data_IF_816480385702
#
_entry.id   IF_816480385702
#
_cell.length_a   1.000
_cell.length_b   1.000
_cell.length_c   1.000
_cell.angle_alpha   90.00
_cell.angle_beta   90.00
_cell.angle_gamma   90.00
#
_symmetry.space_group_name_H-M   'P 1'
#
loop_
_entity.id
_entity.type
_entity.pdbx_description
1 polymer ?
#
# COMPACT_ATOMS: atom_id res chain seq x y z
N UNK A 1 -11.74 -23.39 -5.19
CA UNK A 1 -12.78 -24.09 -5.51
C UNK A 1 -12.19 -24.93 -6.55
N UNK A 2 -13.77 -25.62 -6.70
CA UNK A 2 -13.75 -27.02 -7.88
C UNK A 2 -15.01 -26.80 -8.76
N UNK A 3 -15.10 -26.41 -10.19
CA UNK A 3 -15.97 -26.45 -10.80
C UNK A 3 -15.70 -27.34 -11.97
N UNK A 4 -15.89 -28.42 -12.04
CA UNK A 4 -16.53 -29.41 -12.91
C UNK A 4 -15.94 -28.53 -14.64
N UNK A 5 -15.29 -28.87 -15.15
CA UNK A 5 -14.77 -27.96 -16.35
C UNK A 5 -16.25 -28.77 -17.70
N UNK A 6 -17.26 -28.07 -17.94
CA UNK A 6 -18.13 -28.55 -18.42
C UNK A 6 -18.59 -26.84 -19.65
N UNK A 7 -18.85 -26.92 -21.18
CA UNK A 7 -18.38 -25.90 -22.03
C UNK A 7 -19.39 -24.47 -21.49
N UNK A 8 -19.06 -23.69 -21.65
CA UNK A 8 -19.40 -22.44 -20.94
C UNK A 8 -20.67 -22.16 -22.25
N UNK A 9 -21.42 -22.74 -22.51
CA UNK A 9 -22.87 -21.67 -22.97
C UNK A 9 -24.01 -21.71 -22.17
N UNK A 10 -24.87 -20.98 -21.57
CA UNK A 10 -26.16 -20.77 -21.07
C UNK A 10 -25.98 -21.20 -19.59
N UNK A 11 -25.28 -20.45 -18.69
CA UNK A 11 -25.34 -21.51 -17.21
C UNK A 11 -25.59 -19.52 -16.30
N UNK A 12 -26.68 -19.24 -16.24
CA UNK A 12 -27.18 -18.43 -14.93
C UNK A 12 -26.24 -18.07 -13.75
N UNK A 13 -26.75 -17.37 -13.27
CA UNK A 13 -26.17 -16.97 -11.58
C UNK A 13 -26.41 -17.50 -10.60
N UNK A 14 -27.67 -17.95 -10.68
CA UNK A 14 -28.41 -19.12 -9.63
C UNK A 14 -27.76 -20.16 -9.94
N UNK A 15 -27.49 -20.58 -10.97
CA UNK A 15 -26.74 -22.32 -11.00
C UNK A 15 -25.50 -22.58 -10.55
N UNK A 16 -25.09 -20.91 -11.11
CA UNK A 16 -23.23 -21.11 -11.04
C UNK A 16 -22.96 -21.22 -9.36
N UNK A 17 -23.85 -20.51 -8.59
CA UNK A 17 -23.91 -20.51 -6.95
C UNK A 17 -24.20 -22.01 -6.18
N UNK A 18 -25.76 -22.33 -6.87
CA UNK A 18 -25.74 -23.71 -6.35
C UNK A 18 -24.83 -24.56 -6.48
N UNK A 19 -23.65 -24.46 -7.84
CA UNK A 19 -22.69 -25.19 -7.64
C UNK A 19 -21.62 -25.54 -7.64
N UNK A 20 -21.18 -24.07 -6.48
CA UNK A 20 -19.92 -24.09 -5.43
C UNK A 20 -20.09 -25.02 -4.65
N UNK A 21 -18.62 -25.54 -4.66
CA UNK A 21 -18.60 -26.43 -3.48
C UNK A 21 -16.93 -26.03 -2.71
N UNK A 22 -16.88 -25.60 -1.60
CA UNK A 22 -15.55 -25.18 -0.54
C UNK A 22 -15.16 -26.22 -0.71
N UNK A 23 -13.75 -26.24 -1.13
CA UNK A 23 -12.74 -27.59 -0.28
C UNK A 23 -11.62 -26.50 0.39
N UNK A 24 -10.92 -27.22 1.45
CA UNK A 24 -10.25 -26.87 2.27
C UNK A 24 -8.72 -27.79 2.43
N UNK A 25 -7.47 -27.79 2.13
CA UNK A 25 -6.26 -27.57 2.05
C UNK A 25 -5.61 -27.73 3.44
N UNK A 26 -4.95 -28.29 3.92
CA UNK A 26 -3.99 -28.42 5.16
C UNK A 26 -3.06 -27.88 5.38
N UNK A 27 -2.40 -27.76 4.03
CA UNK A 27 -0.97 -27.47 4.02
C UNK A 27 -1.05 -26.38 2.11
N UNK A 28 0.06 -25.68 1.93
CA UNK A 28 0.52 -24.75 0.84
C UNK A 28 0.65 -25.71 -0.24
N UNK A 29 1.00 -27.00 -0.23
CA UNK A 29 1.47 -27.83 -1.23
C UNK A 29 0.34 -28.46 -1.94
N UNK A 30 -0.46 -28.80 -1.29
CA UNK A 30 -1.90 -29.76 -1.42
C UNK A 30 -2.49 -28.44 -2.31
N UNK A 31 -2.82 -27.31 -1.61
CA UNK A 31 -3.32 -25.83 -2.09
C UNK A 31 -2.88 -25.53 -3.58
N UNK A 32 -1.53 -25.38 -3.77
CA UNK A 32 -0.83 -25.44 -5.06
C UNK A 32 -1.07 -26.17 -6.14
N UNK A 33 -0.79 -27.59 -5.59
CA UNK A 33 -1.41 -28.27 -6.38
C UNK A 33 -2.57 -28.49 -7.56
N UNK A 34 -3.30 -28.56 -6.53
CA UNK A 34 -4.75 -28.04 -6.59
C UNK A 34 -5.19 -26.94 -7.47
N UNK A 35 -4.87 -25.63 -7.13
CA UNK A 35 -4.80 -24.72 -8.14
C UNK A 35 -4.41 -25.15 -9.21
N UNK A 36 -2.90 -25.28 -9.60
CA UNK A 36 -2.74 -25.84 -10.40
C UNK A 36 -3.52 -26.61 -11.58
N UNK A 37 -3.86 -27.75 -11.26
CA UNK A 37 -4.26 -28.75 -11.93
C UNK A 37 -5.78 -28.49 -12.03
N UNK A 38 -6.48 -27.43 -11.43
CA UNK A 38 -7.78 -26.67 -11.89
C UNK A 38 -7.33 -25.38 -12.49
N UNK A 39 -6.33 -24.95 -12.82
CA UNK A 39 -5.92 -23.48 -13.71
C UNK A 39 -7.06 -23.60 -14.61
N UNK A 40 -7.51 -24.06 -15.75
CA UNK A 40 -8.58 -23.61 -16.11
C UNK A 40 -10.04 -23.32 -15.47
N UNK A 41 -10.39 -23.36 -14.53
CA UNK A 41 -11.29 -23.25 -13.82
C UNK A 41 -11.48 -21.77 -13.35
N UNK A 42 -10.19 -20.84 -13.03
CA UNK A 42 -9.61 -19.58 -13.11
C UNK A 42 -9.77 -18.63 -14.07
N UNK A 43 -9.49 -19.26 -15.28
CA UNK A 43 -9.61 -18.56 -16.44
C UNK A 43 -11.49 -18.65 -16.79
N UNK A 44 -12.09 -19.20 -16.24
CA UNK A 44 -13.32 -19.15 -16.85
C UNK A 44 -14.37 -17.71 -16.29
N UNK A 45 -15.41 -18.31 -16.96
CA UNK A 45 -16.20 -16.50 -16.74
C UNK A 45 -16.54 -16.45 -15.29
N UNK A 46 -16.40 -17.17 -14.39
CA UNK A 46 -16.65 -16.82 -13.22
C UNK A 46 -15.41 -16.96 -12.69
N UNK A 47 -14.47 -16.88 -12.91
CA UNK A 47 -12.68 -17.32 -12.36
C UNK A 47 -12.46 -16.27 -11.08
N UNK A 48 -12.59 -15.10 -11.34
CA UNK A 48 -12.45 -14.10 -10.75
C UNK A 48 -13.64 -13.99 -9.61
N UNK A 49 -14.50 -14.38 -9.21
CA UNK A 49 -15.74 -14.84 -8.50
C UNK A 49 -15.38 -15.83 -7.68
N UNK A 50 -14.58 -16.94 -7.79
CA UNK A 50 -14.10 -18.00 -7.31
C UNK A 50 -12.43 -17.45 -6.48
N UNK A 51 -11.79 -16.83 -6.89
CA UNK A 51 -10.96 -16.24 -6.53
C UNK A 51 -11.52 -15.59 -5.35
N UNK A 52 -12.09 -14.42 -5.11
CA UNK A 52 -12.55 -13.73 -4.35
C UNK A 52 -13.44 -14.38 -3.22
N UNK A 53 -14.28 -14.91 -3.61
CA UNK A 53 -14.82 -16.59 -2.92
C UNK A 53 -13.74 -16.77 -1.55
N UNK A 54 -12.68 -17.29 -2.30
CA UNK A 54 -11.63 -18.01 -1.75
C UNK A 54 -10.50 -17.21 -0.96
N UNK A 55 -10.11 -15.75 -1.08
CA UNK A 55 -9.98 -15.19 -0.11
C UNK A 55 -10.47 -14.81 1.25
N UNK A 56 -12.25 -14.61 0.45
CA UNK A 56 -13.30 -14.69 1.53
C UNK A 56 -12.99 -15.52 2.92
N UNK A 57 -13.61 -16.76 1.96
CA UNK A 57 -13.42 -17.91 3.31
C UNK A 57 -12.16 -18.07 3.61
N UNK A 58 -11.10 -18.09 3.30
CA UNK A 58 -10.01 -18.38 3.78
C UNK A 58 -9.98 -17.29 5.11
N UNK A 59 -9.80 -15.98 5.14
CA UNK A 59 -9.38 -15.26 5.95
C UNK A 59 -11.10 -15.32 6.99
N UNK A 60 -12.33 -15.57 6.27
CA UNK A 60 -13.27 -15.77 7.57
C UNK A 60 -14.27 -14.27 7.15
N UNK A 61 -15.51 -14.45 7.17
CA UNK A 61 -16.25 -13.33 6.90
C UNK A 61 -16.89 -12.56 8.47
N UNK A 62 -16.54 -13.53 9.43
CA UNK A 62 -16.72 -12.59 10.76
C UNK A 62 -15.55 -11.82 11.13
N UNK A 63 -14.46 -12.33 10.60
CA UNK A 63 -13.00 -11.77 10.59
C UNK A 63 -13.04 -10.56 9.69
N UNK A 64 -13.48 -11.02 8.66
CA UNK A 64 -13.69 -9.45 7.53
C UNK A 64 -14.67 -7.99 8.31
N UNK A 65 -15.73 -8.60 8.68
CA UNK A 65 -16.80 -7.35 9.81
C UNK A 65 -16.33 -7.21 10.84
N UNK A 66 -15.36 -7.84 11.55
CA UNK A 66 -14.58 -7.36 12.56
C UNK A 66 -13.73 -6.08 12.46
N UNK A 67 -13.00 -6.15 11.02
CA UNK A 67 -11.74 -5.06 10.45
C UNK A 67 -12.28 -3.91 9.79
N UNK A 68 -13.95 -3.84 8.93
CA UNK A 68 -14.07 -3.47 8.27
C UNK A 68 -15.25 -2.32 9.80
N UNK A 69 -14.57 -1.15 9.23
CA UNK A 69 -15.47 0.13 10.02
C UNK A 69 -16.60 -0.42 10.39
N UNK A 70 -17.78 0.09 8.83
CA UNK A 70 -18.41 0.29 8.46
C UNK A 70 -19.18 -1.07 8.18
N UNK A 71 -19.80 -2.14 8.81
CA UNK A 71 -20.08 -3.30 8.20
C UNK A 71 -21.05 -3.54 7.32
N UNK A 72 -21.95 -2.34 7.09
CA UNK A 72 -23.00 -1.96 6.24
C UNK A 72 -22.67 -1.52 4.73
N UNK A 73 -21.00 -1.19 4.76
CA UNK A 73 -20.32 -0.82 3.18
C UNK A 73 -20.06 -2.61 2.35
N UNK A 74 -20.25 -1.85 1.32
CA UNK A 74 -20.35 -3.47 0.56
C UNK A 74 -18.81 -3.78 -0.18
N UNK A 75 -18.09 -4.85 0.16
CA UNK A 75 -16.66 -5.27 -0.54
C UNK A 75 -16.39 -4.50 -1.93
N UNK A 76 -17.52 -4.57 -2.79
CA UNK A 76 -18.44 -4.25 -3.99
C UNK A 76 -18.97 -3.47 -4.17
N UNK A 77 -18.69 -2.15 -5.02
CA UNK A 77 -19.86 -1.28 -5.19
C UNK A 77 -21.11 -1.97 -5.71
N UNK A 78 -22.02 -1.68 -5.83
CA UNK A 78 -23.37 -2.41 -6.58
C UNK A 78 -23.99 -1.65 -7.47
N UNK A 79 -23.33 -0.42 -7.63
CA UNK A 79 -23.75 0.52 -9.11
C UNK A 79 -22.64 -0.10 -10.12
N UNK A 80 -20.87 -0.01 -10.09
CA UNK A 80 -19.93 0.20 -10.59
C UNK A 80 -19.46 -0.77 -10.45
N UNK A 81 -19.32 -1.28 -9.78
CA UNK A 81 -18.70 -2.71 -9.58
C UNK A 81 -17.23 -2.93 -9.40
N UNK A 82 -16.92 -1.97 -8.76
CA UNK A 82 -15.40 -1.25 -8.17
C UNK A 82 -15.42 -2.35 -6.71
N UNK A 83 -14.47 -2.16 -6.63
CA UNK A 83 -13.74 -3.59 -5.33
C UNK A 83 -13.64 -2.00 -4.16
N UNK A 84 -13.65 -1.68 -2.73
CA UNK A 84 -13.98 -1.02 -1.78
C UNK A 84 -11.93 -1.04 -1.77
N UNK A 85 -11.79 -0.08 -0.78
CA UNK A 85 -10.44 -0.32 -0.06
C UNK A 85 -10.27 -1.19 1.03
N UNK A 86 -11.61 -1.31 1.58
CA UNK A 86 -11.41 -2.82 2.20
C UNK A 86 -10.76 -4.60 1.49
N UNK A 87 -11.59 -4.00 0.17
CA UNK A 87 -11.17 -5.40 -0.30
C UNK A 87 -9.83 -5.32 -0.85
N UNK A 88 -9.50 -4.04 -1.81
CA UNK A 88 -7.98 -3.97 -2.40
C UNK A 88 -7.03 -4.40 -1.14
N UNK A 89 -6.88 -3.85 -0.01
CA UNK A 89 -6.06 -4.04 1.73
C UNK A 89 -5.95 -5.85 1.66
N UNK A 90 -7.56 -6.36 1.53
CA UNK A 90 -7.94 -7.25 2.24
C UNK A 90 -6.82 -8.19 0.87
N UNK A 91 -6.73 -8.66 -0.04
CA UNK A 91 -6.27 -9.00 -1.27
C UNK A 91 -4.43 -8.54 -0.85
N UNK A 92 -4.07 -7.19 -0.95
CA UNK A 92 -2.57 -6.77 -0.28
C UNK A 92 -2.11 -7.45 0.88
N UNK A 93 -2.89 -7.43 2.12
CA UNK A 93 -2.16 -7.79 3.16
C UNK A 93 -2.87 -8.63 4.17
N UNK A 94 -3.77 -9.17 3.28
CA UNK A 94 -4.90 -10.18 4.30
C UNK A 94 -5.22 -9.66 5.30
N UNK A 95 -6.04 -8.36 5.68
CA UNK A 95 -6.36 -7.62 6.39
C UNK A 95 -7.65 -6.17 5.64
N UNK A 96 -8.92 -7.00 6.23
CA UNK A 96 -9.93 -6.11 5.35
C UNK A 96 -10.19 -4.39 6.04
N UNK A 97 -9.19 -3.67 6.91
CA UNK A 97 -9.32 -2.37 7.18
C UNK A 97 -9.32 -1.68 5.91
N UNK A 98 -10.14 -0.51 5.95
CA UNK A 98 -10.62 0.91 4.85
C UNK A 98 -9.06 1.57 5.04
N UNK A 99 -8.59 1.83 5.49
CA UNK A 99 -7.33 2.86 6.24
C UNK A 99 -6.15 2.05 5.24
N UNK A 100 -5.54 3.23 4.68
CA UNK A 100 -3.93 2.84 3.88
C UNK A 100 -3.20 3.65 4.99
N UNK A 101 -3.11 4.01 6.02
CA UNK A 101 -1.67 4.16 6.94
C UNK A 101 -1.25 3.84 7.55
N UNK A 102 -0.26 3.64 8.01
CA UNK A 102 0.02 2.47 9.12
C UNK A 102 -0.31 2.48 10.64
N UNK A 103 -0.70 1.54 11.14
CA UNK A 103 -0.93 1.47 12.55
C UNK A 103 -2.56 1.89 12.63
N UNK A 104 -2.83 1.04 14.05
CA UNK A 104 -3.94 2.05 14.40
C UNK A 104 -3.67 3.18 14.93
N UNK A 105 -4.95 4.06 14.69
CA UNK A 105 -5.09 5.04 15.21
C UNK A 105 -6.52 5.68 16.30
N UNK A 106 -6.13 6.52 17.55
CA UNK A 106 -7.49 6.59 18.11
C UNK A 106 -7.66 7.96 17.74
N UNK A 107 -8.76 8.23 17.80
CA UNK A 107 -9.12 9.59 17.36
C UNK A 107 -10.57 9.92 18.14
N UNK A 108 -10.56 11.09 18.86
CA UNK A 108 -11.43 11.22 19.72
C UNK A 108 -12.11 10.08 20.34
N UNK A 109 -11.38 9.42 20.82
CA UNK A 109 -11.51 7.54 21.69
C UNK A 109 -12.78 6.88 20.68
N UNK A 110 -12.38 6.71 19.15
CA UNK A 110 -12.34 5.88 18.35
C UNK A 110 -11.55 5.39 18.21
N UNK A 111 -11.44 4.03 17.94
CA UNK A 111 -10.06 3.54 17.39
C UNK A 111 -10.38 3.49 15.99
N UNK A 112 -9.04 3.64 15.16
CA UNK A 112 -9.59 3.61 13.15
C UNK A 112 -8.55 2.65 13.15
N UNK A 113 -8.33 1.54 12.67
CA UNK A 113 -7.68 0.25 11.71
C UNK A 113 -7.18 0.78 10.57
N UNK A 114 -5.66 0.43 11.40
CA UNK A 114 -4.98 0.92 9.75
C UNK A 114 -4.05 -0.98 9.61
N UNK A 115 -3.09 -0.08 8.72
CA UNK A 115 -2.32 -1.39 7.88
C UNK A 115 -1.00 -2.07 8.82
N UNK A 116 -0.68 -2.94 9.35
CA UNK A 116 0.03 -3.44 10.45
C UNK A 116 0.94 -4.62 10.19
N UNK A 117 1.61 -3.87 9.03
CA UNK A 117 2.20 -5.01 8.44
C UNK A 117 2.76 -4.53 7.00
N UNK A 118 4.14 -4.70 6.22
CA UNK A 118 4.41 -4.39 5.08
C UNK A 118 4.13 -5.43 4.13
N UNK A 119 3.25 -5.33 2.96
CA UNK A 119 2.75 -6.33 1.83
C UNK A 119 4.08 -6.51 0.86
N UNK A 120 3.54 -7.51 0.28
CA UNK A 120 4.66 -8.27 -0.83
C UNK A 120 4.62 -7.62 -1.79
N UNK A 121 3.19 -6.50 -2.44
CA UNK A 121 3.03 -5.83 -3.13
C UNK A 121 2.40 -4.60 -2.67
N UNK A 122 2.70 -3.20 -2.80
CA UNK A 122 2.76 -1.92 -2.77
C UNK A 122 1.27 -1.03 -3.21
N UNK A 123 0.69 -0.20 -2.38
CA UNK A 123 -0.13 0.81 -3.03
C UNK A 123 -0.04 2.15 -2.47
N UNK A 124 -0.26 2.99 -3.92
CA UNK A 124 -0.39 4.21 -4.06
C UNK A 124 -1.46 4.67 -4.62
N UNK A 125 -1.75 5.99 -3.98
CA UNK A 125 -3.15 6.31 -4.76
C UNK A 125 -2.92 7.82 -5.05
N UNK A 126 -3.72 8.23 -6.19
CA UNK A 126 -3.77 9.45 -6.80
C UNK A 126 -4.63 10.67 -5.48
N UNK A 127 -5.35 10.09 -5.11
CA UNK A 127 -6.29 10.44 -3.62
C UNK A 127 -5.08 11.13 -2.95
N UNK A 128 -4.21 10.60 -2.63
CA UNK A 128 -3.09 11.18 -1.37
C UNK A 128 -1.94 12.21 -2.71
N UNK A 129 -2.26 12.22 -3.49
CA UNK A 129 -1.62 13.66 -4.32
C UNK A 129 -2.36 14.88 -4.28
N UNK A 130 -4.01 14.67 -3.70
CA UNK A 130 -5.16 15.37 -3.91
C UNK A 130 -5.04 15.53 -2.52
N UNK A 131 -4.81 15.34 -1.18
CA UNK A 131 -4.72 15.08 -0.26
C UNK A 131 -6.00 14.59 0.55
N UNK A 132 -6.47 13.35 0.28
CA UNK A 132 -7.61 13.09 0.54
C UNK A 132 -7.16 12.00 1.37
N UNK A 133 -6.04 11.27 1.40
CA UNK A 133 -5.68 10.31 2.47
C UNK A 133 -4.05 10.40 2.28
N UNK A 134 -3.30 9.67 3.72
CA UNK A 134 -1.77 9.41 3.58
C UNK A 134 -1.49 8.02 3.80
N UNK A 135 -1.04 7.49 2.37
CA UNK A 135 -0.18 5.93 2.53
C UNK A 135 0.41 5.88 3.22
N UNK A 136 0.76 5.00 4.47
CA UNK A 136 1.85 4.08 5.29
C UNK A 136 2.73 3.85 4.19
N UNK A 137 3.95 3.80 5.57
CA UNK A 137 5.34 3.44 4.36
C UNK A 137 5.08 2.08 4.39
N UNK A 138 4.03 1.10 5.18
CA UNK A 138 4.06 -0.67 4.70
C UNK A 138 3.22 -0.82 3.52
N UNK A 139 2.68 0.11 3.11
CA UNK A 139 1.85 0.11 1.41
C UNK A 139 3.16 0.88 0.54
N UNK A 140 3.50 2.14 0.59
CA UNK A 140 4.66 2.77 0.12
C UNK A 140 5.53 1.58 -0.31
N UNK A 141 6.04 1.20 0.54
CA UNK A 141 7.89 0.26 0.84
C UNK A 141 7.48 -1.36 0.94
N UNK A 142 6.99 -1.93 -0.17
CA UNK A 142 6.22 -3.08 0.22
C UNK A 142 7.83 -4.27 -0.16
N UNK A 143 7.52 -5.23 0.04
CA UNK A 143 8.88 -6.71 0.12
C UNK A 143 9.40 -6.77 -1.48
N UNK A 144 8.46 -6.56 -2.63
CA UNK A 144 9.24 -6.55 -3.84
C UNK A 144 8.84 -5.25 -4.94
N UNK A 145 9.20 -4.46 -5.22
CA UNK A 145 9.10 -3.13 -6.36
C UNK A 145 7.68 -3.25 -7.42
N UNK A 146 6.80 -4.06 -6.74
CA UNK A 146 5.65 -3.95 -7.41
C UNK A 146 4.42 -3.27 -6.39
N UNK A 147 4.11 -1.69 -7.18
CA UNK A 147 2.78 -1.35 -6.58
C UNK A 147 1.26 -1.46 -7.63
N UNK A 148 0.17 -1.61 -6.74
CA UNK A 148 -0.56 -1.10 -6.95
C UNK A 148 -1.15 0.40 -7.31
N UNK A 149 -1.42 0.96 -8.25
CA UNK A 149 -2.00 2.45 -8.83
C UNK A 149 -2.98 2.60 -8.70
N UNK A 150 -4.07 3.19 -7.68
CA UNK A 150 -5.21 3.44 -7.52
C UNK A 150 -5.41 4.86 -8.11
N UNK A 151 -6.52 5.03 -9.04
CA UNK A 151 -7.38 6.37 -9.49
C UNK A 151 -8.69 6.24 -8.63
N UNK A 152 -9.46 7.18 -9.49
CA UNK A 152 -10.97 7.30 -8.66
C UNK A 152 -11.70 5.94 -9.21
N UNK A 153 -11.18 5.20 -10.45
CA UNK A 153 -12.29 4.56 -10.74
C UNK A 153 -11.25 3.40 -11.38
N UNK A 154 -10.41 2.78 -11.42
CA UNK A 154 -9.12 1.88 -12.09
C UNK A 154 -7.62 1.77 -11.09
N UNK A 155 -7.61 0.72 -11.46
CA UNK A 155 -6.51 0.17 -10.55
C UNK A 155 -5.37 -0.51 -11.78
N UNK A 156 -4.47 0.27 -11.42
CA UNK A 156 -2.89 -0.35 -12.59
C UNK A 156 -1.69 -0.90 -11.86
N UNK A 157 -0.81 -1.32 -12.31
CA UNK A 157 0.30 -2.14 -12.03
C UNK A 157 1.68 -1.39 -11.99
N UNK A 158 2.26 -0.78 -11.26
CA UNK A 158 3.30 -0.15 -11.98
C UNK A 158 4.43 -1.10 -11.24
N UNK A 159 5.41 -1.23 -11.43
CA UNK A 159 6.43 -2.14 -11.00
C UNK A 159 8.13 -1.57 -11.80
N UNK A 160 9.01 -2.07 -10.90
CA UNK A 160 10.54 -1.77 -11.47
C UNK A 160 11.11 -3.09 -11.00
N UNK A 161 12.70 -3.78 -11.42
CA UNK A 161 13.00 -4.55 -11.24
C UNK A 161 14.49 -4.73 -10.20
N UNK A 162 14.40 -3.37 -9.76
CA UNK A 162 15.59 -3.35 -8.79
C UNK A 162 14.55 -3.23 -7.24
N UNK A 163 15.37 -4.50 -7.03
CA UNK A 163 15.06 -4.56 -4.84
C UNK A 163 15.47 -3.20 -3.92
N UNK A 164 16.59 -2.39 -4.58
CA UNK A 164 16.63 -1.36 -3.18
C UNK A 164 16.10 -0.33 -3.34
N UNK A 165 15.09 -0.46 -4.41
CA UNK A 165 13.85 0.59 -4.15
C UNK A 165 13.07 0.57 -3.44
N UNK A 166 13.02 -0.64 -2.66
CA UNK A 166 12.31 -1.44 -1.77
C UNK A 166 12.98 -1.98 -0.45
N UNK A 167 13.25 -0.95 0.66
CA UNK A 167 13.69 -1.18 1.58
C UNK A 167 12.63 -1.56 2.71
N UNK A 168 13.36 -2.78 3.90
CA UNK A 168 12.53 -2.73 5.04
C UNK A 168 12.42 -0.85 5.67
N UNK A 169 11.21 -1.23 6.32
CA UNK A 169 10.48 0.24 7.41
C UNK A 169 12.32 1.22 7.69
N UNK A 170 12.39 2.51 7.16
CA UNK A 170 13.60 2.58 7.47
C UNK A 170 13.80 3.27 9.28
N UNK A 171 14.59 3.16 9.55
CA UNK A 171 14.75 3.40 11.45
C UNK A 171 14.10 4.49 11.97
N UNK A 172 14.27 5.54 10.52
CA UNK A 172 13.62 7.16 11.35
C UNK A 172 12.03 7.07 10.56
N UNK A 173 11.62 6.17 9.39
CA UNK A 173 9.91 6.12 9.32
C UNK A 173 9.30 5.08 10.64
N UNK A 174 9.90 4.38 10.97
CA UNK A 174 9.75 3.77 12.55
C UNK A 174 9.24 4.56 13.46
N UNK A 175 10.79 5.27 13.97
CA UNK A 175 10.81 6.79 14.78
C UNK A 175 9.47 7.69 14.22
N UNK A 176 9.32 7.99 13.37
CA UNK A 176 8.51 8.67 12.53
C UNK A 176 6.71 8.44 13.09
N UNK A 177 6.85 6.95 12.96
CA UNK A 177 4.98 6.29 13.57
C UNK A 177 5.34 6.41 14.59
N UNK A 178 6.29 5.46 15.85
CA UNK A 178 5.98 5.85 17.03
C UNK A 178 5.69 7.24 17.52
N UNK A 179 6.42 8.33 17.12
CA UNK A 179 6.26 9.63 17.24
C UNK A 179 4.84 10.54 17.26
N UNK A 180 4.16 9.80 15.71
CA UNK A 180 2.76 9.76 15.81
C UNK A 180 2.30 9.41 16.67
N UNK A 181 2.14 8.45 16.92
CA UNK A 181 1.23 7.98 18.66
C UNK A 181 0.92 8.69 19.43
N UNK A 182 2.03 9.49 20.00
CA UNK A 182 2.05 10.64 20.98
C UNK A 182 1.80 12.19 20.41
N UNK A 183 1.19 12.43 19.03
CA UNK A 183 0.91 13.21 18.44
C UNK A 183 -0.29 13.02 18.04
N UNK A 184 -1.33 12.99 18.34
CA UNK A 184 -2.90 12.30 18.08
C UNK A 184 -3.35 13.57 17.01
N UNK A 185 -2.59 14.90 17.07
CA UNK A 185 -3.55 15.47 16.10
C UNK A 185 -2.31 15.91 14.88
N UNK A 186 -1.95 15.26 14.61
CA UNK A 186 -0.36 15.23 13.54
C UNK A 186 -0.20 16.76 13.05
N UNK A 187 0.39 17.36 14.15
CA UNK A 187 0.54 18.52 14.25
C UNK A 187 2.30 18.57 13.83
N UNK A 188 2.88 17.72 14.23
CA UNK A 188 4.08 17.34 13.83
C UNK A 188 5.21 17.68 14.91
N UNK A 189 4.26 17.56 16.47
CA UNK A 189 4.95 18.29 17.66
C UNK A 189 4.26 17.22 19.13
N UNK A 190 5.14 16.82 19.70
CA UNK A 190 4.92 16.29 21.18
C UNK A 190 5.29 17.32 22.45
N UNK A 191 4.56 17.22 23.49
CA UNK A 191 4.85 18.04 24.78
C UNK A 191 6.46 16.98 24.94
N UNK A 192 7.01 18.03 25.64
CA UNK A 192 7.91 17.55 26.31
C UNK A 192 8.22 16.27 27.13
N UNK A 193 7.29 16.12 28.05
CA UNK A 193 6.57 15.39 28.94
C UNK A 193 6.67 13.56 28.09
N UNK A 194 6.43 13.85 26.96
CA UNK A 194 6.46 12.87 26.20
C UNK A 194 7.42 12.29 25.89
N UNK A 195 8.58 12.56 25.96
CA UNK A 195 9.78 12.63 25.31
C UNK A 195 10.93 11.20 25.65
N UNK A 196 10.63 10.97 27.45
CA UNK A 196 10.83 9.73 27.47
C UNK A 196 10.02 8.53 26.93
N UNK A 197 8.89 8.01 27.55
CA UNK A 197 7.58 7.63 26.68
C UNK A 197 8.45 7.29 25.19
N UNK A 198 8.45 8.00 24.33
CA UNK A 198 8.64 7.91 23.11
C UNK A 198 10.11 7.28 23.08
N UNK A 199 11.12 7.52 23.29
CA UNK A 199 12.54 7.30 23.07
C UNK A 199 12.56 5.54 24.20
N UNK A 200 11.47 5.29 24.87
CA UNK A 200 11.23 3.70 25.51
C UNK A 200 10.36 3.00 24.75
N UNK A 201 9.73 3.42 23.62
CA UNK A 201 9.06 2.90 22.57
C UNK A 201 9.81 2.76 21.82
N UNK A 202 10.99 3.16 21.42
CA UNK A 202 12.11 3.65 20.09
C UNK A 202 12.99 2.22 20.65
N UNK A 203 13.18 1.84 22.00
CA UNK A 203 14.36 1.32 22.25
C UNK A 203 15.89 1.77 22.39
N UNK A 204 15.16 3.20 22.90
CA UNK A 204 16.40 4.18 22.88
C UNK A 204 16.86 4.53 24.31
N UNK A 205 17.98 5.20 24.61
CA UNK A 205 18.11 5.28 26.26
C UNK A 205 17.47 6.33 26.61
N UNK A 206 16.72 5.95 27.65
CA UNK A 206 15.76 6.57 28.34
C UNK A 206 15.96 6.70 30.05
N UNK A 207 17.33 7.06 30.24
CA UNK A 207 17.46 7.44 31.60
C UNK A 207 17.19 9.04 31.85
N UNK A 208 16.88 9.13 33.00
CA UNK A 208 16.19 10.78 33.34
C UNK A 208 17.51 11.33 32.95
N UNK A 209 18.30 11.24 33.17
CA UNK A 209 19.96 12.33 32.98
C UNK A 209 20.32 12.44 31.45
N UNK A 210 20.10 11.57 30.78
CA UNK A 210 19.77 11.55 29.52
C UNK A 210 18.87 11.97 28.54
N UNK A 211 17.44 12.20 29.18
CA UNK A 211 16.32 12.41 28.46
C UNK A 211 16.15 14.28 28.51
N UNK A 212 16.63 14.28 30.06
CA UNK A 212 16.77 15.98 30.45
C UNK A 212 17.61 16.45 29.22
N UNK A 213 18.91 16.36 29.48
CA UNK A 213 20.05 16.46 28.07
C UNK A 213 19.32 16.54 26.57
N UNK A 214 18.73 15.69 26.28
CA UNK A 214 18.08 15.59 25.09
C UNK A 214 16.85 16.61 24.86
N UNK A 215 16.47 17.21 26.01
CA UNK A 215 15.06 17.97 26.14
C UNK A 215 15.66 19.09 25.57
N UNK A 216 16.98 19.75 26.32
CA UNK A 216 17.37 21.21 26.30
C UNK A 216 17.95 21.12 25.16
N UNK A 217 18.40 20.09 24.08
CA UNK A 217 19.00 19.77 23.07
C UNK A 217 17.52 20.16 21.77
N UNK A 218 17.02 19.56 21.77
CA UNK A 218 15.66 19.46 20.99
C UNK A 218 14.54 20.41 21.28
N UNK A 219 14.69 21.54 22.31
CA UNK A 219 13.96 22.65 22.59
C UNK A 219 14.63 22.96 23.38
N UNK A 220 15.70 24.14 22.59
CA UNK A 220 16.65 25.06 23.21
C UNK A 220 16.38 26.31 23.55
N UNK A 221 14.44 26.62 22.81
CA UNK A 221 14.08 27.60 23.57
C UNK A 221 13.37 27.64 24.75
N UNK A 222 12.94 26.18 25.03
CA UNK A 222 12.44 25.87 26.05
C UNK A 222 10.91 26.20 25.98
N UNK A 223 10.29 26.07 24.60
CA UNK A 223 8.64 25.81 24.47
C UNK A 223 8.17 24.71 25.49
N UNK A 224 8.74 23.78 25.66
CA UNK A 224 8.22 22.64 26.09
C UNK A 224 7.51 21.97 25.04
N UNK A 225 8.03 21.96 23.97
CA UNK A 225 7.26 21.25 22.79
C UNK A 225 8.58 20.53 21.90
N UNK A 226 8.97 19.31 21.48
CA UNK A 226 9.83 18.32 20.59
C UNK A 226 9.12 18.01 19.25
N UNK A 227 9.86 18.80 18.22
CA UNK A 227 9.42 19.03 16.70
C UNK A 227 9.95 17.30 16.00
N UNK A 228 9.26 16.89 15.84
CA UNK A 228 9.48 15.68 14.88
C UNK A 228 10.59 15.76 13.84
N UNK A 229 10.84 16.93 13.31
CA UNK A 229 12.12 17.03 12.37
C UNK A 229 13.29 17.05 13.23
N UNK A 230 13.81 17.65 13.87
CA UNK A 230 14.81 17.69 14.94
C UNK A 230 15.10 16.26 15.51
N UNK A 231 14.02 15.35 16.26
CA UNK A 231 13.95 14.83 16.80
C UNK A 231 14.84 13.67 15.61
N UNK A 232 14.08 12.98 14.55
CA UNK A 232 14.31 12.44 13.56
C UNK A 232 15.82 12.75 13.28
N UNK A 233 16.35 14.12 13.25
CA UNK A 233 17.72 14.76 12.48
C UNK A 233 18.60 13.75 13.87
N UNK A 234 18.24 13.93 15.42
CA UNK A 234 19.64 13.48 16.11
C UNK A 234 19.06 11.78 16.11
N UNK A 235 18.47 11.45 16.48
CA UNK A 235 18.49 9.77 16.77
C UNK A 235 18.56 8.80 15.46
N UNK A 236 18.21 9.51 14.41
CA UNK A 236 17.91 8.65 13.13
C UNK A 236 18.47 9.59 11.95
N UNK A 237 19.60 10.22 12.09
CA UNK A 237 20.41 10.60 10.65
C UNK A 237 19.96 10.05 9.77
N UNK A 238 19.19 10.54 8.81
CA UNK A 238 19.64 10.21 7.31
C UNK A 238 20.76 9.96 6.63
N UNK A 239 20.87 8.27 6.81
CA UNK A 239 22.07 7.97 5.58
C UNK A 239 21.33 8.09 4.25
N UNK A 240 22.03 8.93 3.73
CA UNK A 240 22.02 9.24 2.59
C UNK A 240 21.56 8.02 1.78
N UNK A 241 20.16 7.73 1.62
CA UNK A 241 20.16 6.19 0.71
C UNK A 241 20.79 6.43 -0.77
N UNK A 242 21.99 5.85 -0.76
CA UNK A 242 22.16 6.04 -2.82
C UNK A 242 21.39 6.33 -3.50
N UNK A 243 20.98 7.34 -3.87
CA UNK A 243 19.10 7.69 -4.22
C UNK A 243 19.66 7.30 -5.83
N UNK A 244 19.20 6.45 -6.45
CA UNK A 244 19.28 6.14 -7.29
C UNK A 244 18.83 7.15 -8.52
N UNK A 245 19.57 7.59 -8.74
CA UNK A 245 19.63 8.82 -10.03
C UNK A 245 18.35 8.41 -10.86
N UNK A 246 18.54 7.05 -11.58
CA UNK A 246 17.69 6.91 -12.42
C UNK A 246 16.91 5.41 -12.40
N UNK A 247 16.35 4.53 -12.67
CA UNK A 247 16.06 3.39 -12.73
C UNK A 247 14.93 3.00 -13.99
N UNK A 248 14.85 1.56 -14.88
CA UNK A 248 13.97 1.38 -15.55
C UNK A 248 12.54 0.88 -14.27
N UNK A 249 11.24 1.34 -15.11
CA UNK A 249 10.33 1.25 -14.74
C UNK A 249 9.17 0.57 -15.97
N UNK A 250 7.71 -0.39 -15.52
CA UNK A 250 7.36 -0.35 -16.39
C UNK A 250 5.42 -0.30 -15.83
N UNK A 251 4.63 -0.19 -16.58
CA UNK A 251 3.74 0.08 -16.35
C UNK A 251 2.64 -1.28 -17.16
N UNK A 252 1.77 -1.88 -16.59
CA UNK A 252 0.36 -2.37 -16.65
C UNK A 252 -0.83 -1.94 -16.38
N UNK A 253 -1.60 -1.73 -17.31
CA UNK A 253 -2.65 -0.63 -17.17
C UNK A 253 -3.94 -1.50 -16.77
N UNK A 254 -4.01 -3.39 -17.39
CA UNK A 254 -5.15 -4.05 -16.68
C UNK A 254 -6.02 -3.88 -18.10
N UNK A 255 -5.91 -3.28 -18.48
CA UNK A 255 -7.03 -2.98 -19.99
C UNK A 255 -7.10 -3.75 -20.85
N UNK A 256 -7.85 -3.98 -22.06
CA UNK A 256 -7.83 -5.11 -23.03
C UNK A 256 -7.04 -5.26 -23.94
N UNK A 257 -6.43 -3.51 -23.84
CA UNK A 257 -5.60 -3.25 -24.94
C UNK A 257 -4.21 -3.51 -24.50
N UNK A 258 -3.93 -3.56 -22.98
CA UNK A 258 -2.57 -3.97 -22.67
C UNK A 258 -2.70 -5.46 -21.97
N UNK A 259 -2.74 -6.45 -23.09
CA UNK A 259 -3.88 -8.26 -23.27
C UNK A 259 -3.78 -8.31 -24.34
N UNK A 260 -3.82 -7.72 -25.45
CA UNK A 260 -3.39 -7.98 -26.78
C UNK A 260 -3.01 -9.67 -27.53
N UNK A 261 -3.66 -10.30 -28.20
CA UNK A 261 -3.14 -11.86 -28.61
C UNK A 261 -3.04 -12.61 -27.07
N UNK A 262 -3.85 -12.05 -25.69
CA UNK A 262 -3.64 -13.38 -24.47
C UNK A 262 -2.12 -13.10 -24.51
N UNK A 263 -1.97 -11.93 -24.58
CA UNK A 263 -0.34 -11.21 -24.28
C UNK A 263 -0.70 -10.24 -23.17
N UNK A 264 0.05 -10.01 -21.95
CA UNK A 264 0.82 -9.30 -21.14
C UNK A 264 1.16 -7.81 -22.00
N UNK A 265 1.13 -7.11 -22.13
CA UNK A 265 1.73 -5.69 -22.13
C UNK A 265 2.00 -4.74 -21.26
N UNK A 266 3.28 -4.58 -21.41
CA UNK A 266 3.46 -3.38 -20.75
C UNK A 266 4.23 -1.87 -21.52
N UNK A 267 4.09 -0.73 -20.81
CA UNK A 267 4.89 0.57 -21.29
C UNK A 267 6.27 0.57 -20.36
N UNK A 268 7.09 0.43 -21.51
CA UNK A 268 8.61 0.49 -20.35
C UNK A 268 9.09 2.10 -20.51
N UNK A 269 9.55 2.31 -19.22
CA UNK A 269 9.88 3.59 -19.35
C UNK A 269 11.17 4.08 -18.02
N UNK A 270 11.95 5.31 -17.89
CA UNK A 270 12.62 5.69 -16.67
C UNK A 270 12.34 6.45 -15.88
N UNK A 271 12.56 6.18 -14.43
CA UNK A 271 11.91 7.28 -13.72
C UNK A 271 13.22 8.03 -13.36
N UNK A 272 13.05 9.32 -13.29
CA UNK A 272 14.82 9.90 -12.64
C UNK A 272 14.59 10.67 -11.50
N UNK A 273 15.27 10.58 -10.36
CA UNK A 273 15.15 11.31 -9.45
C UNK A 273 16.11 12.47 -9.08
N UNK A 274 15.25 13.30 -9.34
CA UNK A 274 15.98 15.05 -9.46
C UNK A 274 16.12 14.86 -7.55
N UNK A 275 17.58 15.81 -7.84
CA UNK A 275 18.19 16.41 -6.48
C UNK A 275 17.38 17.89 -6.41
N UNK A 276 16.67 18.62 -5.08
CA UNK A 276 16.36 19.63 -5.09
C UNK A 276 16.95 21.19 -6.34
N UNK A 277 16.28 21.08 -7.22
CA UNK A 277 16.27 22.04 -8.14
C UNK A 277 18.18 21.91 -9.54
N UNK A 278 17.12 20.69 -9.79
CA UNK A 278 17.38 20.93 -11.71
C UNK A 278 16.35 21.17 -12.35
N UNK A 279 16.24 22.53 -12.84
CA UNK A 279 14.85 23.11 -13.66
C UNK A 279 15.35 22.33 -15.37
N UNK A 280 16.02 21.56 -15.62
CA UNK A 280 16.50 20.78 -17.04
C UNK A 280 15.32 19.81 -17.28
N UNK A 281 15.55 18.90 -16.58
CA UNK A 281 14.19 18.03 -16.79
C UNK A 281 12.97 17.41 -16.05
N UNK A 282 11.96 18.46 -16.68
CA UNK A 282 10.39 18.65 -16.37
C UNK A 282 9.70 17.78 -17.37
N UNK A 283 8.97 16.57 -17.14
CA UNK A 283 7.82 15.58 -17.90
C UNK A 283 6.66 16.20 -17.67
N UNK A 284 6.06 15.84 -18.30
CA UNK A 284 4.23 16.53 -18.36
C UNK A 284 3.66 15.89 -16.93
N UNK A 285 3.07 17.04 -16.45
CA UNK A 285 2.25 16.00 -14.94
C UNK A 285 1.03 15.27 -15.04
N UNK A 286 1.28 13.93 -15.18
CA UNK A 286 0.44 12.85 -15.41
C UNK A 286 0.25 12.47 -13.95
N UNK A 287 -1.17 11.63 -13.98
CA UNK A 287 -1.47 11.20 -12.67
C UNK A 287 -0.73 10.07 -11.86
N UNK A 288 0.15 9.13 -13.21
CA UNK A 288 0.80 8.19 -12.24
C UNK A 288 2.45 9.02 -12.13
N UNK A 289 2.66 10.14 -12.40
CA UNK A 289 4.07 11.22 -11.82
C UNK A 289 3.33 11.65 -10.28
N UNK A 290 1.87 12.12 -10.47
CA UNK A 290 1.76 12.87 -8.88
C UNK A 290 1.69 11.33 -8.06
N UNK A 291 1.02 10.06 -8.54
CA UNK A 291 1.24 8.88 -7.51
C UNK A 291 2.72 8.80 -6.91
N UNK A 292 2.83 8.50 -8.38
CA UNK A 292 4.92 8.51 -7.51
C UNK A 292 5.15 9.26 -6.78
N UNK A 293 5.47 10.83 -7.03
CA UNK A 293 5.74 11.75 -6.19
C UNK A 293 5.43 11.20 -4.97
N UNK A 294 4.47 10.95 -4.24
CA UNK A 294 3.63 10.88 -3.05
C UNK A 294 5.17 9.74 -2.50
N UNK A 295 5.63 8.92 -3.01
CA UNK A 295 7.19 8.21 -2.73
C UNK A 295 8.48 8.52 -2.87
N UNK A 296 8.71 9.05 -4.02
CA UNK A 296 9.81 9.39 -4.62
C UNK A 296 9.49 11.16 -5.15
N UNK A 297 9.98 11.93 -3.93
CA UNK A 297 9.72 13.62 -4.36
C UNK A 297 10.56 13.53 -5.63
N UNK A 298 9.74 14.40 -6.55
CA UNK A 298 11.18 14.97 -7.86
C UNK A 298 11.22 13.95 -8.51
N UNK A 299 10.29 12.57 -8.58
CA UNK A 299 10.47 12.05 -9.77
C UNK A 299 9.91 12.30 -11.06
N UNK A 300 10.97 12.10 -12.27
CA UNK A 300 10.55 12.65 -13.14
C UNK A 300 10.25 10.95 -14.17
N UNK A 301 9.25 11.06 -15.11
CA UNK A 301 9.18 9.99 -15.71
C UNK A 301 9.16 9.85 -17.32
N UNK A 302 10.09 9.34 -18.05
CA UNK A 302 10.54 9.04 -19.30
C UNK A 302 9.71 8.01 -20.16
N UNK A 303 8.93 8.06 -20.36
CA UNK A 303 8.21 6.57 -21.31
C UNK A 303 9.02 6.46 -22.63
N UNK A 304 8.98 5.05 -23.03
CA UNK A 304 9.39 4.88 -23.99
C UNK A 304 8.09 4.74 -24.93
N UNK A 305 6.73 4.96 -24.91
CA UNK A 305 5.82 5.45 -26.14
C UNK A 305 5.35 6.91 -26.07
N UNK A 306 4.96 7.17 -27.17
CA UNK A 306 4.50 8.47 -27.24
C UNK A 306 3.58 9.23 -26.55
N UNK A 307 2.98 8.20 -26.05
CA UNK A 307 2.33 8.98 -24.96
C UNK A 307 2.56 8.38 -23.24
N UNK A 308 2.05 8.71 -22.48
CA UNK A 308 2.23 8.79 -20.86
C UNK A 308 1.37 7.41 -20.88
N UNK A 309 1.21 6.26 -20.12
CA UNK A 309 0.72 5.64 -19.47
C UNK A 309 -0.64 6.06 -18.99
N UNK A 310 -1.73 5.85 -18.93
CA UNK A 310 -3.14 6.39 -18.17
C UNK A 310 -3.39 5.34 -17.20
N UNK A 311 -3.90 6.33 -15.82
CA UNK A 311 -4.37 5.52 -15.07
C UNK A 311 -5.97 5.17 -15.36
N UNK A 312 -6.48 5.22 -15.72
CA UNK A 312 -8.04 5.49 -16.04
C UNK A 312 -8.02 4.70 -17.76
#
# INVERSE_FOLDING_TARGET
FLYAALAAEEFGFERFHALIHKRAYANFSDFKDAVWNHHAMWANKFGVLLFLYSVILTKGIENIKNEIEDSSEPLIDPVYGHGSQSLINLLLTGFAVSNVWDGDRECSGMKLLGINKQGAVGFLTLMESLRYCKVGSYLKSPKFPIWILGSETHLTVFFAKDLGLVAPEAPSEQARRVFQTYDPEDNGFIPDALLEDVMRALDLVSDPDYVNLMKTKLDPEGLGIILLGPFLQEFFPEQDPKLQESFAVYHYNGLKQSNCNEKVTYVEGTAVIMGFEDPMLQTDDTPIKRCLQTKWPYVELLWTSDRSPSLN
#
